data_IF_741423464016
#
_entry.id   IF_741423464016
#
_cell.length_a   1.000
_cell.length_b   1.000
_cell.length_c   1.000
_cell.angle_alpha   90.00
_cell.angle_beta   90.00
_cell.angle_gamma   90.00
#
_symmetry.space_group_name_H-M   'P 1'
#
loop_
_entity.id
_entity.type
_entity.pdbx_description
1 polymer ?
#
# COMPACT_ATOMS: atom_id res chain seq x y z
N UNK A 1 -1.53 -7.29 30.36
CA UNK A 1 -1.86 -6.96 28.84
C UNK A 1 -1.06 -7.35 27.09
N UNK A 2 -1.08 -8.56 27.09
CA UNK A 2 -0.63 -9.09 26.10
C UNK A 2 -0.63 -8.39 24.86
N UNK A 3 0.19 -7.74 24.38
CA UNK A 3 0.46 -7.08 23.23
C UNK A 3 0.45 -8.11 22.07
N UNK A 4 -0.73 -7.73 21.25
CA UNK A 4 -0.87 -8.90 19.87
C UNK A 4 0.28 -8.25 19.03
N UNK A 5 1.35 -9.33 18.72
CA UNK A 5 2.33 -9.13 17.63
C UNK A 5 1.46 -10.03 16.47
N UNK A 6 0.71 -9.01 15.83
CA UNK A 6 0.08 -9.41 14.35
C UNK A 6 1.42 -9.04 13.17
N UNK A 7 2.12 -10.29 13.84
CA UNK A 7 3.89 -10.54 12.88
C UNK A 7 3.02 -11.04 11.90
N UNK A 8 1.74 -10.03 10.56
CA UNK A 8 2.06 -10.61 9.18
C UNK A 8 3.05 -10.27 8.84
N UNK A 9 3.72 -11.19 8.40
CA UNK A 9 5.57 -11.38 7.77
C UNK A 9 4.62 -11.07 6.32
N UNK A 10 5.95 -10.02 6.11
CA UNK A 10 6.20 -9.30 5.17
C UNK A 10 7.11 -9.10 3.98
N UNK A 11 7.80 -9.38 2.93
CA UNK A 11 8.71 -9.12 2.12
C UNK A 11 8.88 -7.93 1.40
N UNK A 12 7.57 -7.11 1.45
CA UNK A 12 7.44 -5.91 0.40
C UNK A 12 6.16 -5.15 0.79
N UNK A 13 7.01 -3.41 0.36
CA UNK A 13 6.35 -2.51 0.94
C UNK A 13 5.88 -1.40 -0.23
N UNK A 14 4.52 -1.27 -0.47
CA UNK A 14 4.12 -0.30 -1.43
C UNK A 14 3.97 1.02 -0.94
N UNK A 15 4.33 2.01 -1.23
CA UNK A 15 3.83 3.38 -0.51
C UNK A 15 2.82 4.29 -2.06
N UNK A 16 1.64 4.28 -1.24
CA UNK A 16 0.82 5.33 -2.20
C UNK A 16 0.47 6.56 -1.54
N UNK A 17 0.89 8.08 -2.12
CA UNK A 17 0.55 8.87 -1.62
C UNK A 17 -0.13 10.41 -2.37
N UNK A 18 -1.07 11.06 -1.54
CA UNK A 18 -1.34 12.22 -2.40
C UNK A 18 -1.70 13.66 -1.81
N UNK A 19 -1.39 14.63 -2.41
CA UNK A 19 -1.54 15.80 -1.59
C UNK A 19 -2.62 16.60 -2.08
N UNK A 20 -2.99 16.48 -3.15
CA UNK A 20 -3.74 17.50 -4.21
C UNK A 20 -5.36 16.72 -4.14
N UNK A 21 -6.32 17.67 -3.86
CA UNK A 21 -7.76 16.71 -3.97
C UNK A 21 -8.03 15.48 -5.31
N UNK A 22 -7.72 15.74 -6.00
CA UNK A 22 -7.91 15.57 -7.53
C UNK A 22 -7.00 14.12 -7.50
N UNK A 23 -5.99 14.24 -7.10
CA UNK A 23 -4.97 12.87 -6.91
C UNK A 23 -5.61 12.24 -5.74
N UNK A 24 -6.00 12.64 -4.43
CA UNK A 24 -7.11 11.41 -3.85
C UNK A 24 -7.83 10.56 -4.31
N UNK A 25 -8.45 11.47 -5.28
CA UNK A 25 -9.69 10.40 -5.98
C UNK A 25 -9.51 8.95 -6.79
N UNK A 26 -8.12 9.44 -7.05
CA UNK A 26 -7.40 8.72 -7.82
C UNK A 26 -6.47 7.40 -7.56
N UNK A 27 -6.40 7.55 -5.98
CA UNK A 27 -5.58 6.99 -5.28
C UNK A 27 -6.18 4.88 -5.34
N UNK A 28 -7.63 5.21 -5.31
CA UNK A 28 -8.04 3.92 -5.18
C UNK A 28 -7.75 3.16 -6.64
N UNK A 29 -8.00 4.07 -7.49
CA UNK A 29 -7.65 3.81 -9.15
C UNK A 29 -6.51 3.00 -9.44
N UNK A 30 -5.46 3.67 -9.23
CA UNK A 30 -4.12 3.31 -9.85
C UNK A 30 -3.39 2.13 -8.31
N UNK A 31 -4.18 1.96 -7.39
CA UNK A 31 -4.09 0.95 -6.22
C UNK A 31 -4.60 -0.63 -6.80
N UNK A 32 -5.71 -0.49 -7.18
CA UNK A 32 -6.77 -1.43 -7.84
C UNK A 32 -5.71 -2.06 -9.28
N UNK A 33 -4.70 -0.80 -10.03
CA UNK A 33 -4.78 -0.90 -11.06
C UNK A 33 -3.20 -1.82 -10.75
N UNK A 34 -2.34 -1.22 -9.89
CA UNK A 34 -1.43 -1.90 -9.16
C UNK A 34 -1.36 -3.54 -8.42
N UNK A 35 -2.43 -3.91 -7.75
CA UNK A 35 -2.40 -4.94 -7.52
C UNK A 35 -2.95 -5.92 -8.55
N UNK A 36 -3.76 -5.37 -9.29
CA UNK A 36 -3.83 -6.11 -11.00
C UNK A 36 -2.55 -6.45 -11.72
N UNK A 37 -1.83 -6.04 -11.72
CA UNK A 37 -0.48 -5.82 -12.42
C UNK A 37 0.25 -6.88 -11.63
N UNK A 38 0.17 -6.92 -10.44
CA UNK A 38 0.78 -7.38 -9.00
C UNK A 38 0.31 -9.04 -8.83
N UNK A 39 -0.28 -9.59 -9.54
CA UNK A 39 -0.89 -10.66 -8.87
C UNK A 39 0.35 -11.74 -8.05
N UNK A 40 1.15 -11.48 -8.10
CA UNK A 40 2.19 -12.51 -7.35
C UNK A 40 2.79 -11.67 -5.89
N UNK A 41 2.15 -10.65 -5.86
CA UNK A 41 2.14 -9.60 -4.73
C UNK A 41 0.74 -10.25 -3.83
N UNK A 42 1.07 -11.31 -2.34
CA UNK A 42 0.07 -11.31 -1.45
C UNK A 42 -0.57 -9.98 -0.79
N UNK A 43 -1.32 -8.99 -0.82
CA UNK A 43 -1.23 -7.97 0.23
C UNK A 43 -1.54 -9.24 1.73
N UNK A 44 -0.86 -8.79 2.70
CA UNK A 44 -0.91 -8.82 3.83
C UNK A 44 -1.56 -7.88 5.18
N UNK A 45 -1.14 -6.84 4.96
CA UNK A 45 -1.69 -5.72 5.50
C UNK A 45 -1.74 -4.62 4.92
N UNK A 46 -2.44 -3.53 5.39
CA UNK A 46 -2.64 -2.06 4.74
C UNK A 46 -2.48 -1.12 5.99
N UNK A 47 -2.19 0.15 5.91
CA UNK A 47 -1.57 1.64 6.77
C UNK A 47 -2.67 2.18 6.16
N UNK A 48 -3.53 3.27 6.83
CA UNK A 48 -3.78 4.41 6.01
C UNK A 48 -3.48 5.48 6.86
N UNK A 49 -2.73 6.57 6.20
CA UNK A 49 -2.37 7.40 7.32
C UNK A 49 -2.86 9.05 6.60
N UNK A 50 -3.27 9.51 7.34
CA UNK A 50 -3.71 10.95 7.10
C UNK A 50 -2.98 12.23 7.85
N UNK A 51 -2.37 12.89 7.16
CA UNK A 51 -2.08 13.81 7.88
C UNK A 51 -2.50 15.46 6.98
N UNK A 52 -2.89 16.45 8.40
CA UNK A 52 -3.65 17.42 8.12
C UNK A 52 -2.81 18.85 8.27
N UNK A 53 -1.81 19.43 7.75
CA UNK A 53 -1.82 20.77 8.17
C UNK A 53 -2.98 21.76 7.40
N UNK A 54 -2.89 23.19 7.95
CA UNK A 54 -3.92 23.77 7.69
C UNK A 54 -3.75 24.26 6.14
N UNK A 55 -3.38 24.05 5.56
CA UNK A 55 -2.80 24.30 3.94
C UNK A 55 -2.55 22.71 2.68
N UNK A 56 -2.36 21.83 3.59
CA UNK A 56 -2.27 20.35 2.83
C UNK A 56 -2.84 19.43 3.54
N UNK A 57 -3.69 18.55 2.99
CA UNK A 57 -4.16 16.78 3.57
C UNK A 57 -3.60 16.18 2.74
N UNK A 58 -2.59 15.51 3.42
CA UNK A 58 -1.88 14.56 2.99
C UNK A 58 -2.88 12.88 3.23
N UNK A 59 -2.87 12.32 1.95
CA UNK A 59 -3.63 10.85 2.25
C UNK A 59 -1.94 9.95 2.04
N UNK A 60 -1.62 9.01 2.78
CA UNK A 60 -0.77 7.96 1.97
C UNK A 60 -1.67 6.62 2.68
N UNK A 61 -1.88 5.43 1.48
CA UNK A 61 -1.62 4.14 2.18
C UNK A 61 -0.52 3.54 1.63
N UNK A 62 -0.48 2.43 2.81
CA UNK A 62 0.85 1.89 2.41
C UNK A 62 0.27 0.17 2.40
N UNK A 63 0.59 -0.05 1.42
CA UNK A 63 0.50 -2.17 1.21
C UNK A 63 1.49 -2.67 1.78
N UNK A 64 1.33 -4.04 3.03
CA UNK A 64 2.68 -4.71 3.11
C UNK A 64 1.97 -5.76 2.18
N UNK A 65 3.07 -6.66 1.40
CA UNK A 65 3.04 -7.97 0.77
C UNK A 65 4.10 -8.76 0.54
N UNK A 66 3.61 -10.32 0.41
CA UNK A 66 4.31 -11.23 0.41
C UNK A 66 4.81 -11.39 -0.91
N UNK A 67 5.74 -10.98 -1.16
CA UNK A 67 6.38 -11.30 -3.11
C UNK A 67 7.20 -12.67 -3.12
N UNK A 68 6.28 -13.60 -4.15
CA UNK A 68 6.60 -14.65 -4.26
C UNK A 68 8.07 -14.84 -5.13
N UNK A 69 9.19 -14.58 -5.00
CA UNK A 69 10.17 -14.59 -5.74
C UNK A 69 10.39 -15.94 -6.51
N UNK A 70 9.79 -16.68 -6.48
CA UNK A 70 9.54 -18.16 -7.88
C UNK A 70 9.29 -17.60 -8.87
N UNK A 71 8.34 -16.61 -8.93
CA UNK A 71 7.89 -16.44 -10.02
C UNK A 71 8.74 -15.75 -10.98
N UNK A 72 9.36 -16.55 -12.57
CA UNK A 72 10.55 -15.30 -12.92
C UNK A 72 10.37 -14.14 -13.95
N UNK A 73 10.28 -13.08 -13.55
CA UNK A 73 10.33 -12.04 -14.20
C UNK A 73 10.69 -11.66 -15.55
N UNK A 74 9.44 -12.29 -16.17
CA UNK A 74 10.04 -11.80 -17.77
C UNK A 74 10.49 -10.55 -17.87
N UNK A 75 11.55 -9.98 -18.28
CA UNK A 75 11.96 -8.53 -18.58
C UNK A 75 11.37 -8.03 -20.03
#
# INVERSE_FOLDING_TARGET
>A
MTGQTDTNEFNGVKVFSATKPERRGELGEVITCWVAEHQHCLIVDKMVLQSSDAAFHCLTIILFYWENLSTPRVA
#
